data_IF_198540843034
#
_entry.id   IF_198540843034
#
_cell.length_a   1.000
_cell.length_b   1.000
_cell.length_c   1.000
_cell.angle_alpha   90.00
_cell.angle_beta   90.00
_cell.angle_gamma   90.00
#
_symmetry.space_group_name_H-M   'P 1'
#
loop_
_entity.id
_entity.type
_entity.pdbx_description
1 polymer ?
#
# COMPACT_ATOMS: atom_id res chain seq x y z
N UNK A 1 4.68 -2.31 12.54
CA UNK A 1 3.64 -2.48 11.60
C UNK A 1 3.52 -1.30 10.95
N UNK A 2 3.06 -1.42 9.78
CA UNK A 2 2.44 -0.79 8.75
C UNK A 2 1.15 -0.41 8.17
N UNK A 3 0.39 0.50 8.84
CA UNK A 3 -1.04 0.30 8.53
C UNK A 3 -1.34 1.53 6.63
N UNK A 4 -2.24 0.77 6.07
CA UNK A 4 -2.59 1.35 5.14
C UNK A 4 -4.22 1.76 5.30
N UNK A 5 -4.29 3.14 4.95
CA UNK A 5 -5.57 3.55 5.43
C UNK A 5 -5.92 4.88 3.93
N UNK A 6 -7.56 5.36 4.03
CA UNK A 6 -7.59 6.22 2.96
C UNK A 6 -7.06 7.37 4.04
N UNK A 7 -6.92 8.25 2.86
CA UNK A 7 -6.49 10.04 3.51
C UNK A 7 -7.40 10.94 3.68
N UNK A 8 -8.62 10.45 3.26
CA UNK A 8 -9.86 10.99 3.41
C UNK A 8 -11.04 10.65 4.32
N UNK A 9 -10.08 9.45 5.37
CA UNK A 9 -11.10 8.50 5.81
C UNK A 9 -11.81 9.45 7.03
N UNK A 10 -12.03 10.41 7.14
CA UNK A 10 -12.43 11.33 8.57
C UNK A 10 -13.21 10.05 9.27
N UNK A 11 -13.77 9.30 9.18
CA UNK A 11 -14.67 9.08 10.30
C UNK A 11 -14.48 7.40 10.50
N UNK A 12 -13.27 7.18 9.90
CA UNK A 12 -13.03 5.42 10.23
C UNK A 12 -13.80 4.54 9.73
N UNK A 13 -14.55 4.76 8.33
CA UNK A 13 -15.45 4.18 7.62
C UNK A 13 -14.68 3.32 6.76
N UNK A 14 -13.62 3.33 6.36
CA UNK A 14 -13.38 3.67 5.11
C UNK A 14 -12.53 1.86 5.47
N UNK A 15 -12.29 0.87 4.68
CA UNK A 15 -11.23 0.22 4.51
C UNK A 15 -9.77 0.59 4.61
N UNK A 16 -8.92 -0.38 5.55
CA UNK A 16 -7.94 -0.29 6.29
C UNK A 16 -7.28 -1.96 6.73
N UNK A 17 -5.84 -1.44 6.23
CA UNK A 17 -4.94 -2.86 6.39
C UNK A 17 -3.53 -2.91 7.45
N UNK A 18 -3.47 -3.54 8.35
CA UNK A 18 -2.25 -3.31 9.37
C UNK A 18 -1.37 -4.75 8.28
N UNK A 19 -0.07 -4.15 8.38
CA UNK A 19 0.55 -5.10 7.89
C UNK A 19 2.14 -5.58 9.41
N UNK A 20 1.92 -6.59 9.46
CA UNK A 20 3.00 -6.38 10.50
C UNK A 20 4.27 -6.72 9.88
N UNK A 21 5.42 -6.36 10.64
CA UNK A 21 7.00 -6.25 10.67
C UNK A 21 7.43 -7.48 10.11
N UNK A 22 6.67 -8.78 10.33
CA UNK A 22 7.40 -10.41 9.67
C UNK A 22 7.22 -10.45 8.19
N UNK A 23 5.58 -9.55 7.89
CA UNK A 23 4.79 -9.71 6.37
C UNK A 23 5.89 -8.75 5.50
N UNK A 24 6.43 -7.43 6.02
CA UNK A 24 6.80 -6.58 5.44
C UNK A 24 7.78 -6.67 4.14
N UNK A 25 8.65 -7.76 4.96
CA UNK A 25 9.88 -8.38 3.69
C UNK A 25 9.16 -8.59 2.51
N UNK A 26 7.73 -9.08 2.36
CA UNK A 26 7.41 -9.64 1.04
C UNK A 26 6.83 -8.58 0.30
N UNK A 27 6.74 -7.21 0.67
CA UNK A 27 6.37 -6.33 0.26
C UNK A 27 7.84 -5.38 -0.02
N UNK A 28 9.31 -5.65 0.60
CA UNK A 28 10.17 -4.59 -0.42
C UNK A 28 10.39 -4.50 -1.40
N UNK A 29 10.18 -6.07 -1.92
CA UNK A 29 10.53 -5.96 -3.89
C UNK A 29 9.78 -4.83 -3.85
N UNK A 30 8.58 -4.71 -4.12
CA UNK A 30 7.38 -3.95 -4.69
C UNK A 30 7.83 -2.73 -4.41
N UNK A 31 8.30 -2.04 -3.11
CA UNK A 31 8.44 -0.81 -2.73
C UNK A 31 9.86 -0.59 -3.13
N UNK A 32 10.78 -1.16 -3.56
CA UNK A 32 11.60 -0.88 -4.52
C UNK A 32 11.55 -0.84 -5.62
N UNK A 33 10.60 -1.70 -6.38
CA UNK A 33 10.06 -1.33 -8.19
C UNK A 33 9.68 0.19 -7.73
N UNK A 34 8.71 0.46 -6.94
CA UNK A 34 8.16 1.80 -7.07
C UNK A 34 8.80 3.11 -6.80
N UNK A 35 9.92 2.89 -5.85
CA UNK A 35 10.88 3.60 -6.15
C UNK A 35 12.06 4.06 -7.26
N UNK A 36 12.13 2.97 -7.87
CA UNK A 36 13.29 3.13 -9.19
C UNK A 36 12.20 3.90 -9.85
N UNK A 37 10.99 3.43 -10.43
CA UNK A 37 9.83 4.14 -11.00
C UNK A 37 9.05 5.31 -10.98
N UNK A 38 9.47 5.84 -9.70
CA UNK A 38 8.69 6.92 -8.91
C UNK A 38 9.99 7.78 -8.31
N UNK A 39 10.54 7.66 -7.37
CA UNK A 39 11.18 7.85 -6.20
C UNK A 39 10.75 8.02 -5.45
N UNK A 40 8.99 7.45 -4.86
CA UNK A 40 8.45 7.26 -4.24
C UNK A 40 9.23 5.96 -3.51
N UNK A 41 9.40 6.26 -1.82
CA UNK A 41 10.10 4.75 -1.17
C UNK A 41 9.11 5.06 -0.12
N UNK A 42 8.04 3.77 0.15
CA UNK A 42 7.23 3.11 0.99
C UNK A 42 8.45 3.29 2.43
N UNK A 43 8.20 4.14 3.35
CA UNK A 43 9.13 3.71 4.36
C UNK A 43 8.51 3.08 5.58
N UNK A 44 8.87 1.85 6.02
CA UNK A 44 8.15 1.24 7.29
C UNK A 44 7.85 1.67 8.59
N UNK A 45 9.18 2.56 8.75
CA UNK A 45 8.92 3.75 9.51
C UNK A 45 8.48 4.99 9.76
N UNK A 46 8.16 5.34 8.46
CA UNK A 46 7.35 7.06 8.27
C UNK A 46 6.45 6.92 7.70
N UNK A 47 5.82 7.94 7.42
CA UNK A 47 4.11 8.34 6.87
C UNK A 47 4.69 8.50 5.05
N UNK A 48 4.29 7.99 4.39
CA UNK A 48 4.09 8.01 3.25
C UNK A 48 2.27 8.11 1.84
N UNK A 49 2.27 9.30 1.61
CA UNK A 49 1.69 9.12 0.45
C UNK A 49 1.19 8.64 -0.85
N UNK A 50 0.17 7.44 -0.94
CA UNK A 50 0.32 6.72 -2.33
C UNK A 50 -0.99 7.05 -3.38
N UNK A 51 -0.44 7.65 -4.04
CA UNK A 51 -1.65 8.31 -4.91
C UNK A 51 -2.12 7.03 -5.69
N UNK A 52 -3.61 7.57 -6.50
CA UNK A 52 -3.40 6.08 -7.76
C UNK A 52 -2.53 5.79 -8.81
N UNK A 53 -1.57 6.69 -9.74
CA UNK A 53 -0.23 6.30 -10.09
C UNK A 53 0.54 5.35 -9.76
N UNK A 54 0.77 5.51 -8.41
CA UNK A 54 2.00 4.94 -6.82
C UNK A 54 1.00 3.26 -7.26
N UNK A 55 -0.04 3.49 -6.67
CA UNK A 55 -0.78 1.97 -6.45
C UNK A 55 -1.33 1.23 -7.35
N UNK A 56 -1.14 1.88 -8.54
CA UNK A 56 -1.09 0.80 -9.69
C UNK A 56 0.26 0.18 -10.47
N UNK A 57 1.39 0.81 -9.47
CA UNK A 57 2.37 0.35 -9.82
C UNK A 57 2.47 -0.94 -9.13
N UNK A 58 2.21 -0.80 -7.82
CA UNK A 58 2.17 -1.99 -6.82
C UNK A 58 1.36 -2.95 -7.10
N UNK A 59 0.36 -2.69 -7.74
CA UNK A 59 -0.50 -3.99 -8.03
C UNK A 59 0.26 -4.60 -8.95
N UNK A 60 0.68 -3.78 -10.65
CA UNK A 60 1.15 -4.74 -11.39
C UNK A 60 2.07 -5.63 -10.62
N UNK A 61 2.98 -5.26 -9.54
CA UNK A 61 4.13 -5.53 -9.47
C UNK A 61 3.36 -7.38 -8.45
N UNK A 62 2.70 -6.97 -7.73
CA UNK A 62 2.26 -7.44 -6.78
C UNK A 62 1.27 -8.49 -7.33
N UNK A 63 0.40 -8.46 -8.45
CA UNK A 63 -0.92 -9.40 -8.73
C UNK A 63 -0.49 -10.51 -9.09
N UNK A 64 -0.89 -11.67 -8.88
CA UNK A 64 -0.64 -13.16 -9.07
C UNK A 64 -0.07 -13.67 -7.77
N UNK A 65 0.13 -12.87 -6.63
CA UNK A 65 0.63 -13.36 -5.26
C UNK A 65 -0.44 -13.92 -4.74
N UNK A 66 -0.28 -15.05 -3.89
CA UNK A 66 -0.77 -15.66 -3.27
C UNK A 66 -0.98 -15.72 -1.76
N UNK A 67 -0.11 -14.99 -0.66
CA UNK A 67 -0.03 -14.43 0.44
C UNK A 67 -0.95 -14.09 0.65
N UNK A 68 -1.95 -14.57 2.08
CA UNK A 68 -2.95 -13.79 2.36
C UNK A 68 -2.91 -12.28 2.26
N UNK A 69 -1.40 -11.65 3.13
CA UNK A 69 -1.51 -10.15 3.58
C UNK A 69 -1.46 -9.64 1.99
N UNK A 70 -0.55 -10.37 1.28
CA UNK A 70 -0.63 -9.57 -0.03
C UNK A 70 -1.78 -9.38 -0.71
N UNK A 71 -2.62 -10.54 -1.13
CA UNK A 71 -4.15 -10.66 -1.45
C UNK A 71 -4.73 -9.02 -0.89
N UNK A 72 -5.14 -9.66 0.44
CA UNK A 72 -6.10 -7.87 1.01
C UNK A 72 -5.27 -6.68 0.77
N UNK A 73 -3.94 -6.67 0.66
CA UNK A 73 -3.10 -5.55 0.38
C UNK A 73 -3.69 -4.82 -0.97
N UNK A 74 -3.56 -6.10 -2.40
CA UNK A 74 -3.66 -5.54 -3.63
C UNK A 74 -5.04 -5.71 -3.43
N UNK A 75 -6.19 -6.12 -2.88
CA UNK A 75 -7.52 -5.66 -2.72
C UNK A 75 -7.90 -4.15 -2.40
N UNK A 76 -7.18 -3.79 -1.68
CA UNK A 76 -7.27 -2.04 -1.13
C UNK A 76 -6.63 -1.05 -1.58
N UNK A 77 -5.56 -1.62 -2.65
CA UNK A 77 -4.58 -0.77 -3.74
C UNK A 77 -5.82 -0.59 -5.19
N UNK A 78 -6.55 -1.80 -5.63
CA UNK A 78 -7.57 -2.12 -6.51
C UNK A 78 -8.82 -1.39 -6.64
N UNK A 79 -9.44 -1.29 -4.92
CA UNK A 79 -10.70 -0.23 -4.57
C UNK A 79 -9.82 1.35 -3.99
N UNK A 80 -8.94 1.21 -4.09
CA UNK A 80 -8.47 3.11 -3.85
C UNK A 80 -8.31 3.31 -5.21
N UNK A 81 -7.82 2.75 -6.50
CA UNK A 81 -7.61 2.98 -7.70
C UNK A 81 -8.85 2.98 -8.77
N UNK A 82 -9.50 2.26 -7.81
CA UNK A 82 -10.76 2.49 -8.54
C UNK A 82 -12.14 3.83 -8.43
N UNK A 83 -11.74 4.25 -7.17
CA UNK A 83 -12.58 5.48 -6.24
C UNK A 83 -11.83 6.45 -6.34
N UNK A 84 -10.31 6.55 -7.24
CA UNK A 84 -9.86 7.53 -7.33
C UNK A 84 -8.82 8.25 -5.92
N UNK A 85 -8.74 7.28 -4.90
CA UNK A 85 -8.57 7.69 -3.90
C UNK A 85 -6.80 7.81 -3.41
N UNK A 86 -6.46 8.67 -2.33
CA UNK A 86 -5.23 8.49 -2.41
C UNK A 86 -5.03 7.40 -0.97
N UNK A 87 -4.09 7.03 -0.89
CA UNK A 87 -4.20 5.72 0.54
C UNK A 87 -2.96 6.57 1.45
N UNK A 88 -2.92 6.29 2.93
CA UNK A 88 -1.35 6.52 3.43
C UNK A 88 -1.09 5.13 3.96
N UNK A 89 0.15 5.33 4.17
CA UNK A 89 1.01 3.92 5.06
C UNK A 89 1.51 4.66 5.92
N UNK A 90 1.37 4.69 7.06
CA UNK A 90 1.85 4.94 8.43
C UNK A 90 2.85 3.65 8.98
N UNK A 91 3.85 4.24 9.23
CA UNK A 91 4.57 3.06 9.83
C UNK A 91 5.27 3.41 11.18
N UNK A 92 5.50 2.82 12.17
CA UNK A 92 6.39 3.30 13.73
C UNK A 92 7.22 2.87 13.86
#
# INVERSE_FOLDING_TARGET
>A
VLDFSYLADSRGNKPSLSIHDRDIKFLEPAFLDLEQKTGIYIDPYGTTRIYPAHQQILVDYLQGRSEDKIVEFVRLLKNAIREDEVLVADGD
#
